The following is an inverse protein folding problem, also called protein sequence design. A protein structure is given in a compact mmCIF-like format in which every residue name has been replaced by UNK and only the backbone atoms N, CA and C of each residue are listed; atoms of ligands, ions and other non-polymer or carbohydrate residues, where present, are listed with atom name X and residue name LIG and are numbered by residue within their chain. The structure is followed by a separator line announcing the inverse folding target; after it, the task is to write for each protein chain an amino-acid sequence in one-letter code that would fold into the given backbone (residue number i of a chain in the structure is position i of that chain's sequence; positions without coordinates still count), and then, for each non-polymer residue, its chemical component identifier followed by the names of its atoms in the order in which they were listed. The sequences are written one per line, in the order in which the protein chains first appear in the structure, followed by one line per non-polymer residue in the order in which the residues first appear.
data_IF_983572855585
#
_entry.id   IF_983572855585
#
_cell.length_a   1.000
_cell.length_b   1.000
_cell.length_c   1.000
_cell.angle_alpha   90.00
_cell.angle_beta   90.00
_cell.angle_gamma   90.00
#
_symmetry.space_group_name_H-M   'P 1'
#
loop_
_entity.id
_entity.type
_entity.pdbx_description
1 polymer ?
#
# COMPACT_ATOMS: atom_id res chain seq x y z
N UNK A 1 48.18 38.11 -0.49
CA UNK A 1 47.22 37.06 -1.72
C UNK A 1 46.68 35.78 -1.23
N UNK A 2 46.33 35.23 -0.52
CA UNK A 2 44.86 35.73 -0.82
C UNK A 2 44.59 35.09 -1.98
N UNK A 3 43.58 34.12 -1.87
CA UNK A 3 42.20 33.61 -2.62
C UNK A 3 41.89 32.10 -1.45
N UNK A 4 40.93 32.80 -1.02
CA UNK A 4 39.91 31.70 -0.27
C UNK A 4 39.08 31.57 -1.25
N UNK A 5 38.78 29.95 -1.10
CA UNK A 5 38.02 29.48 -2.40
C UNK A 5 36.79 29.24 -0.97
N UNK A 6 35.82 30.45 -1.51
CA UNK A 6 34.75 30.26 -0.51
C UNK A 6 33.55 29.41 -1.03
N UNK A 7 33.32 28.09 -0.54
CA UNK A 7 32.20 27.63 -1.05
C UNK A 7 31.03 27.67 -0.59
N UNK A 8 30.31 28.58 -1.34
CA UNK A 8 28.61 29.02 -0.98
C UNK A 8 27.74 27.46 -1.32
N UNK A 9 27.71 27.12 -0.08
CA UNK A 9 26.43 26.01 0.35
C UNK A 9 25.52 27.32 0.45
N UNK A 10 24.43 27.09 0.09
CA UNK A 10 23.49 27.90 0.18
C UNK A 10 23.26 27.36 1.49
N UNK A 11 22.86 28.22 2.79
CA UNK A 11 22.40 28.23 3.58
C UNK A 11 20.66 27.70 3.72
N UNK A 12 20.52 26.68 3.53
CA UNK A 12 18.82 26.08 3.16
C UNK A 12 18.20 26.89 3.89
N UNK A 13 17.25 28.18 4.31
CA UNK A 13 16.76 28.48 5.04
C UNK A 13 15.73 27.59 5.81
N UNK A 14 15.89 26.83 6.98
CA UNK A 14 14.74 25.96 7.60
C UNK A 14 13.95 26.90 8.55
N UNK A 15 13.67 28.30 8.22
CA UNK A 15 12.66 28.89 8.92
C UNK A 15 11.59 28.77 8.47
N UNK A 16 11.03 28.53 7.08
CA UNK A 16 9.66 28.22 6.42
C UNK A 16 9.05 26.97 7.41
N UNK A 17 8.46 27.33 8.25
CA UNK A 17 7.88 26.04 8.16
C UNK A 17 6.40 25.66 7.39
N UNK A 18 6.20 25.48 6.38
CA UNK A 18 5.50 24.81 5.48
C UNK A 18 4.21 24.22 6.14
N UNK A 19 3.18 25.55 5.95
CA UNK A 19 2.20 24.86 6.70
C UNK A 19 1.52 23.70 6.81
N UNK A 20 1.35 22.99 7.92
CA UNK A 20 1.34 21.08 7.82
C UNK A 20 -0.11 20.56 7.21
N UNK A 21 -0.21 20.56 6.20
CA UNK A 21 -1.77 20.22 6.00
C UNK A 21 -2.67 19.18 7.25
N UNK A 22 -3.80 19.28 7.18
CA UNK A 22 -4.63 19.06 8.44
C UNK A 22 -4.78 17.30 7.63
N UNK A 23 -5.01 16.38 8.56
CA UNK A 23 -5.19 14.87 8.27
C UNK A 23 -6.24 14.87 8.12
N UNK A 24 -7.04 14.79 7.03
CA UNK A 24 -8.49 14.43 6.90
C UNK A 24 -9.13 13.14 6.72
N UNK A 25 -10.50 12.64 7.07
CA UNK A 25 -10.72 11.29 7.08
C UNK A 25 -11.01 11.22 5.37
N UNK A 26 -10.59 10.40 5.07
CA UNK A 26 -10.20 9.86 3.56
C UNK A 26 -10.06 10.70 2.60
N UNK A 27 -8.85 11.27 3.25
CA UNK A 27 -7.59 11.96 2.33
C UNK A 27 -6.71 11.67 1.73
N UNK A 28 -6.30 10.96 0.92
CA UNK A 28 -4.30 10.70 0.82
C UNK A 28 -4.10 11.60 0.82
N UNK A 29 -2.50 11.77 1.35
CA UNK A 29 -1.13 12.66 1.62
C UNK A 29 -0.18 11.38 1.21
N UNK A 30 0.51 12.36 0.48
CA UNK A 30 1.44 11.43 -0.51
C UNK A 30 3.00 12.51 -0.97
N UNK A 31 4.07 11.48 -1.03
CA UNK A 31 5.26 12.25 -1.50
C UNK A 31 5.52 13.26 -0.18
N UNK A 32 5.96 14.11 -0.55
CA UNK A 32 6.20 15.54 0.46
C UNK A 32 5.29 15.54 2.04
N UNK A 33 4.26 15.79 1.63
CA UNK A 33 2.90 15.70 2.24
C UNK A 33 3.14 14.63 3.58
N UNK A 34 3.02 13.49 2.56
CA UNK A 34 2.98 12.33 3.87
C UNK A 34 4.25 12.57 4.71
N UNK A 35 5.47 12.40 4.29
CA UNK A 35 6.82 12.88 4.94
C UNK A 35 6.78 14.08 5.72
N UNK A 36 5.96 15.07 5.40
CA UNK A 36 6.10 16.21 6.05
C UNK A 36 6.67 16.39 8.00
N UNK A 37 5.72 15.02 8.41
CA UNK A 37 5.39 15.06 9.73
C UNK A 37 6.82 14.25 10.44
N UNK A 38 7.48 13.78 9.78
CA UNK A 38 8.43 12.40 10.26
C UNK A 38 9.53 13.18 11.03
N UNK A 39 9.57 12.81 12.27
CA UNK A 39 10.46 13.97 12.74
C UNK A 39 11.79 13.56 12.47
N UNK A 40 12.44 12.91 11.35
CA UNK A 40 13.70 12.95 11.18
C UNK A 40 13.61 13.94 9.67
N UNK A 41 14.42 14.25 9.46
CA UNK A 41 14.88 15.35 8.28
C UNK A 41 14.77 14.23 7.49
N UNK A 42 14.16 14.38 5.95
CA UNK A 42 14.20 14.08 4.37
C UNK A 42 14.66 14.72 3.69
N UNK A 43 15.96 13.83 3.15
CA UNK A 43 16.23 15.17 1.87
C UNK A 43 15.47 14.49 0.98
N UNK A 44 14.84 15.59 0.39
CA UNK A 44 14.70 15.06 -1.06
C UNK A 44 15.63 14.85 -2.31
N UNK A 45 15.36 14.03 -2.64
CA UNK A 45 16.27 13.93 -4.19
C UNK A 45 15.83 14.65 -4.87
N UNK A 46 16.85 15.68 -5.63
CA UNK A 46 16.52 16.56 -6.31
C UNK A 46 16.65 16.65 -8.10
N UNK A 47 17.47 15.48 -7.64
CA UNK A 47 18.10 14.92 -8.82
C UNK A 47 17.84 13.34 -9.18
N UNK A 48 16.89 12.53 -9.80
CA UNK A 48 16.84 11.35 -9.98
C UNK A 48 17.71 10.84 -10.66
N UNK A 49 18.70 9.87 -10.20
CA UNK A 49 19.17 9.02 -11.12
C UNK A 49 18.95 8.35 -11.74
N UNK A 50 19.26 8.28 -13.50
CA UNK A 50 18.22 7.10 -14.13
C UNK A 50 18.49 5.76 -14.07
N UNK A 51 17.71 5.42 -13.58
CA UNK A 51 17.70 3.69 -13.06
C UNK A 51 18.49 2.96 -14.29
N UNK A 52 19.25 2.06 -13.88
CA UNK A 52 20.44 1.18 -14.93
C UNK A 52 19.67 0.55 -15.60
N UNK A 53 20.24 -0.01 -16.91
CA UNK A 53 18.96 -0.46 -17.94
C UNK A 53 18.31 -2.19 -17.30
N UNK A 54 19.62 -2.68 -16.64
CA UNK A 54 18.58 -4.02 -16.21
C UNK A 54 17.74 -4.13 -15.32
N UNK A 55 17.27 -2.86 -14.86
CA UNK A 55 16.03 -2.73 -13.98
C UNK A 55 14.66 -2.41 -14.71
N UNK A 56 14.81 -1.96 -15.66
CA UNK A 56 13.61 -1.52 -16.28
C UNK A 56 12.67 -2.41 -17.35
N UNK A 57 11.65 -2.53 -16.88
CA UNK A 57 10.70 -3.25 -17.97
C UNK A 57 10.13 -2.72 -18.69
N UNK A 58 9.36 -2.98 -19.94
CA UNK A 58 8.52 -2.31 -20.63
C UNK A 58 7.30 -2.50 -20.27
N UNK A 59 6.39 -1.94 -19.64
CA UNK A 59 5.15 -1.62 -19.01
C UNK A 59 3.90 -2.47 -20.04
N UNK A 60 3.71 -3.89 -20.18
CA UNK A 60 2.99 -4.62 -20.52
C UNK A 60 1.24 -3.95 -20.57
N UNK A 61 0.64 -2.91 -21.53
CA UNK A 61 -0.75 -2.34 -21.73
C UNK A 61 -1.33 -3.81 -22.28
N UNK A 62 -1.59 -4.79 -21.44
CA UNK A 62 -2.33 -5.75 -21.76
C UNK A 62 -4.11 -6.05 -21.55
N UNK A 63 -4.78 -6.06 -22.56
CA UNK A 63 -6.31 -5.94 -21.94
C UNK A 63 -6.89 -6.93 -20.80
N UNK A 64 -6.01 -7.85 -20.87
CA UNK A 64 -6.09 -8.30 -18.95
C UNK A 64 -5.93 -7.75 -18.08
N UNK A 65 -4.66 -6.69 -18.07
CA UNK A 65 -4.62 -5.20 -16.88
C UNK A 65 -5.63 -4.62 -16.79
N UNK A 66 -6.19 -4.32 -18.18
CA UNK A 66 -7.31 -3.43 -17.97
C UNK A 66 -8.68 -3.81 -17.45
N UNK A 67 -8.68 -5.10 -17.56
CA UNK A 67 -10.20 -6.07 -17.25
C UNK A 67 -9.75 -6.21 -15.52
N UNK A 68 -8.63 -6.42 -15.24
CA UNK A 68 -8.49 -6.40 -13.82
C UNK A 68 -8.90 -5.06 -13.09
N UNK A 69 -8.03 -4.33 -13.43
CA UNK A 69 -8.61 -2.42 -13.00
C UNK A 69 -9.50 -2.10 -12.73
N UNK A 70 -10.41 -2.60 -14.19
CA UNK A 70 -12.09 -1.93 -13.94
C UNK A 70 -12.47 -2.90 -12.78
N UNK A 71 -12.35 -4.59 -12.99
CA UNK A 71 -12.81 -5.50 -11.63
C UNK A 71 -12.31 -4.61 -10.28
N UNK A 72 -11.24 -4.38 -10.09
CA UNK A 72 -10.94 -4.45 -8.92
C UNK A 72 -11.69 -2.78 -8.32
N UNK A 73 -11.89 -1.26 -9.50
CA UNK A 73 -12.85 -0.69 -9.56
C UNK A 73 -14.20 -1.09 -9.01
N UNK A 74 -15.14 -2.06 -9.72
CA UNK A 74 -16.39 -2.55 -9.70
C UNK A 74 -16.84 -2.69 -8.11
N UNK A 75 -15.81 -3.55 -7.61
CA UNK A 75 -15.97 -4.11 -6.50
C UNK A 75 -15.04 -3.48 -5.37
N UNK A 76 -14.73 -1.99 -5.40
CA UNK A 76 -14.29 -0.90 -4.49
C UNK A 76 -13.01 -1.54 -3.87
N UNK A 77 -12.27 -2.75 -4.59
CA UNK A 77 -11.05 -3.00 -3.56
C UNK A 77 -9.80 -2.17 -4.40
N UNK A 78 -8.49 -2.75 -3.68
CA UNK A 78 -7.41 -1.88 -3.77
C UNK A 78 -6.57 -3.02 -3.99
N UNK A 79 -5.33 -3.27 -4.82
CA UNK A 79 -4.28 -3.98 -4.80
C UNK A 79 -2.40 -3.25 -4.95
N UNK A 80 -1.86 -3.57 -4.04
CA UNK A 80 -0.62 -3.12 -3.94
C UNK A 80 -0.02 -2.83 -5.50
N UNK A 81 -0.31 -3.80 -6.26
CA UNK A 81 -0.07 -3.79 -7.97
C UNK A 81 0.15 -2.36 -8.25
N UNK A 82 -1.48 -1.81 -7.60
CA UNK A 82 -1.67 -0.26 -8.40
C UNK A 82 -1.48 0.55 -7.84
N UNK A 83 -1.59 0.77 -6.05
CA UNK A 83 -1.01 1.85 -5.08
C UNK A 83 0.32 1.95 -5.17
N UNK A 84 1.27 1.19 -5.46
CA UNK A 84 2.74 1.28 -5.22
C UNK A 84 3.01 1.00 -6.65
N UNK A 85 2.50 1.32 -7.60
CA UNK A 85 3.00 1.29 -9.06
C UNK A 85 4.06 -0.18 -9.58
N UNK A 86 3.61 -0.98 -9.41
CA UNK A 86 4.28 -2.34 -9.66
C UNK A 86 4.74 -2.76 -10.78
N UNK A 87 5.64 -2.81 -11.06
CA UNK A 87 6.25 -2.97 -13.39
C UNK A 87 6.08 -4.29 -13.32
N UNK A 88 5.55 -5.17 -12.47
CA UNK A 88 5.66 -6.80 -12.17
C UNK A 88 3.85 -6.56 -12.83
N UNK A 89 2.60 -5.37 -12.81
CA UNK A 89 1.46 -6.25 -13.14
C UNK A 89 1.19 -7.00 -14.11
N UNK A 90 1.51 -6.78 -15.03
CA UNK A 90 0.99 -7.99 -16.23
C UNK A 90 1.74 -8.83 -16.40
N UNK A 91 3.12 -9.59 -15.60
CA UNK A 91 3.44 -11.01 -15.40
C UNK A 91 2.86 -11.41 -13.91
N UNK A 92 2.48 -10.78 -12.77
CA UNK A 92 1.66 -11.45 -11.98
C UNK A 92 0.26 -12.05 -12.42
N UNK A 93 -0.56 -10.92 -12.86
CA UNK A 93 -2.06 -11.15 -13.41
C UNK A 93 -1.80 -12.27 -14.09
N UNK A 94 -1.32 -12.48 -15.81
CA UNK A 94 -1.66 -13.52 -16.51
C UNK A 94 -0.81 -14.36 -16.28
N UNK A 95 0.18 -14.56 -15.27
CA UNK A 95 0.24 -16.00 -14.23
C UNK A 95 -0.37 -16.34 -13.33
N UNK A 96 -1.93 -15.70 -13.21
CA UNK A 96 -2.77 -16.18 -12.16
C UNK A 96 -2.72 -15.45 -10.89
N UNK A 97 -2.07 -14.77 -10.57
CA UNK A 97 -1.13 -14.23 -9.35
C UNK A 97 -1.81 -13.02 -9.07
N UNK A 98 -2.24 -12.53 -8.11
CA UNK A 98 -2.70 -11.24 -7.36
C UNK A 98 -2.45 -10.27 -5.87
N UNK A 99 -1.85 -9.50 -5.55
CA UNK A 99 -1.30 -9.04 -4.59
C UNK A 99 -2.90 -7.80 -4.36
N UNK A 100 -3.97 -8.36 -3.35
CA UNK A 100 -5.12 -7.33 -2.73
C UNK A 100 -4.29 -6.39 -1.36
N UNK A 101 -4.67 -5.36 -1.25
CA UNK A 101 -4.64 -4.64 -0.22
C UNK A 101 -6.08 -4.73 0.68
N UNK A 102 -6.51 -4.78 1.31
CA UNK A 102 -7.74 -4.62 2.19
C UNK A 102 -7.53 -3.85 3.32
N UNK A 103 -8.37 -3.30 3.93
CA UNK A 103 -8.29 -1.86 4.78
C UNK A 103 -8.47 -0.51 3.99
N UNK A 104 -8.36 -0.89 2.56
CA UNK A 104 -8.56 0.60 2.14
C UNK A 104 -6.93 1.34 1.51
N UNK A 105 -7.16 2.32 0.98
CA UNK A 105 -5.77 2.71 0.38
C UNK A 105 -5.07 3.93 1.25
N UNK A 106 -5.10 4.11 2.37
CA UNK A 106 -5.28 5.18 3.22
C UNK A 106 -4.15 4.52 4.36
N UNK A 107 -2.91 4.32 4.69
CA UNK A 107 -2.14 3.96 6.13
C UNK A 107 -2.50 5.06 7.11
N UNK A 108 -2.58 4.36 8.29
CA UNK A 108 -2.32 5.14 9.63
C UNK A 108 -0.90 5.82 9.34
N UNK A 109 0.02 4.94 9.23
CA UNK A 109 1.49 5.26 9.26
C UNK A 109 1.97 5.74 7.86
N UNK A 110 3.52 5.81 7.91
CA UNK A 110 3.84 6.88 7.36
C UNK A 110 5.28 6.85 6.68
N UNK A 111 5.41 5.25 6.36
CA UNK A 111 6.90 4.65 6.02
C UNK A 111 7.37 5.36 4.29
N UNK A 112 8.77 6.41 4.31
CA UNK A 112 9.30 6.86 3.73
C UNK A 112 9.35 6.38 2.16
N UNK A 113 9.57 4.99 2.42
CA UNK A 113 9.47 4.22 1.44
C UNK A 113 8.52 4.06 0.76
N UNK A 114 7.38 3.89 0.94
CA UNK A 114 5.98 3.20 1.04
C UNK A 114 5.09 4.58 0.14
N UNK A 115 4.71 3.81 -1.10
CA UNK A 115 3.80 4.58 -1.64
C UNK A 115 2.33 5.13 -1.63
N UNK A 116 1.75 4.17 -0.65
CA UNK A 116 0.76 4.12 -0.22
C UNK A 116 0.33 5.24 0.66
N UNK A 117 -0.96 6.02 0.44
CA UNK A 117 -1.34 6.98 0.65
C UNK A 117 -1.49 7.27 2.33
N UNK A 118 -0.76 8.67 3.34
CA UNK A 118 -1.08 8.35 4.70
C UNK A 118 -2.25 9.42 4.74
N UNK A 119 -2.71 9.16 5.71
CA UNK A 119 -3.93 9.74 6.57
C UNK A 119 -4.94 9.15 7.27
N UNK A 120 -5.99 9.53 7.68
CA UNK A 120 -6.85 9.31 8.15
C UNK A 120 -8.12 7.87 7.23
N UNK A 121 -8.02 7.20 7.54
CA UNK A 121 -8.67 6.11 6.98
C UNK A 121 -10.74 6.31 7.62
N UNK A 122 -11.03 5.70 6.32
CA UNK A 122 -12.18 5.58 6.35
C UNK A 122 -13.11 4.59 7.27
N UNK A 123 -14.03 4.52 7.93
CA UNK A 123 -14.23 2.85 8.24
C UNK A 123 -14.26 1.71 7.69
N UNK A 124 -14.28 0.55 8.03
CA UNK A 124 -13.81 -0.80 7.51
C UNK A 124 -15.30 -0.84 6.53
N UNK A 125 -14.98 -1.58 5.03
CA UNK A 125 -15.97 -1.72 4.41
C UNK A 125 -16.68 -3.51 5.23
N UNK A 126 -17.58 -3.45 5.49
CA UNK A 126 -18.31 -4.69 5.99
C UNK A 126 -18.29 -5.68 5.07
N UNK A 127 -18.86 -5.54 3.80
CA UNK A 127 -18.79 -5.94 2.47
C UNK A 127 -17.18 -6.70 1.92
N UNK A 128 -15.82 -5.93 2.36
CA UNK A 128 -14.73 -6.01 2.06
C UNK A 128 -14.25 -7.58 1.44
N UNK A 129 -14.40 -8.50 2.43
CA UNK A 129 -14.00 -9.81 2.93
C UNK A 129 -14.79 -10.44 1.38
N UNK A 130 -16.34 -10.08 1.76
CA UNK A 130 -16.93 -10.81 0.16
C UNK A 130 -17.06 -10.62 -1.11
N UNK A 131 -16.26 -8.89 -1.29
CA UNK A 131 -16.41 -8.30 -2.51
C UNK A 131 -14.89 -9.10 -2.98
N UNK A 132 -13.82 -9.42 -1.39
CA UNK A 132 -12.87 -9.62 -2.14
C UNK A 132 -12.82 -10.82 -2.88
N UNK A 133 -13.46 -11.97 -2.11
CA UNK A 133 -13.54 -13.50 -2.47
C UNK A 133 -13.99 -13.42 -3.55
N UNK A 134 -15.31 -12.83 -3.89
CA UNK A 134 -15.83 -12.94 -5.19
C UNK A 134 -15.14 -12.51 -6.33
N UNK A 135 -14.33 -11.27 -5.92
CA UNK A 135 -13.55 -11.16 -6.90
C UNK A 135 -12.18 -12.08 -7.73
N UNK A 136 -11.52 -12.74 -6.57
CA UNK A 136 -10.62 -13.64 -6.42
C UNK A 136 -11.44 -14.68 -7.47
N UNK A 137 -12.89 -15.21 -7.14
CA UNK A 137 -13.01 -16.46 -7.91
C UNK A 137 -13.60 -16.04 -9.44
N UNK A 138 -14.04 -14.56 -9.70
CA UNK A 138 -14.81 -14.05 -10.89
C UNK A 138 -12.98 -14.05 -11.82
N UNK A 139 -11.87 -13.46 -11.07
CA UNK A 139 -10.54 -13.53 -11.48
C UNK A 139 -9.69 -15.17 -11.71
N UNK A 140 -10.47 -15.83 -11.27
CA UNK A 140 -9.55 -17.63 -11.22
C UNK A 140 -8.33 -17.60 -10.95
N UNK A 141 -8.23 -16.61 -10.11
CA UNK A 141 -7.02 -16.98 -9.91
C UNK A 141 -6.16 -18.25 -8.69
N UNK A 142 -4.99 -18.22 -9.09
CA UNK A 142 -4.52 -19.65 -8.88
C UNK A 142 -3.82 -19.41 -7.06
N UNK A 143 -2.48 -18.04 -7.19
CA UNK A 143 -2.05 -17.41 -6.09
C UNK A 143 -3.15 -16.35 -5.69
N UNK A 144 -3.05 -16.34 -4.23
CA UNK A 144 -3.66 -15.13 -4.32
C UNK A 144 -2.54 -14.67 -2.98
N UNK A 145 -2.11 -12.99 -3.04
CA UNK A 145 -1.04 -12.57 -1.62
C UNK A 145 -2.22 -11.60 -0.82
N UNK A 146 -2.82 -12.02 0.43
CA UNK A 146 -3.67 -10.60 1.19
C UNK A 146 -2.59 -10.02 2.28
N UNK A 147 -2.04 -8.42 1.79
CA UNK A 147 -2.40 -7.46 2.47
C UNK A 147 -3.12 -6.32 2.93
N UNK A 148 -2.28 -5.52 3.83
CA UNK A 148 -2.85 -4.40 3.94
C UNK A 148 -2.47 -3.09 4.16
N UNK A 149 -2.90 -1.69 4.46
CA UNK A 149 -2.55 -1.16 5.49
C UNK A 149 -2.45 -1.02 7.11
N UNK A 150 -1.67 -0.41 7.43
CA UNK A 150 -1.66 -0.27 8.98
C UNK A 150 -3.02 0.58 9.66
N UNK A 151 -3.43 0.05 10.32
CA UNK A 151 -5.31 0.81 10.72
C UNK A 151 -4.80 0.63 12.30
N UNK A 152 -4.07 1.61 12.89
CA UNK A 152 -3.72 1.64 14.19
C UNK A 152 -4.91 2.48 15.05
N UNK A 153 -5.72 2.86 14.03
CA UNK A 153 -6.57 3.30 14.60
C UNK A 153 -8.20 1.99 15.40
N UNK A 154 -7.97 0.99 14.72
CA UNK A 154 -8.87 -0.33 15.20
C UNK A 154 -7.67 -0.98 16.59
N UNK A 155 -9.06 -1.66 17.52
CA UNK A 155 -8.37 -2.13 18.82
C UNK A 155 -7.44 -3.43 18.43
N UNK A 156 -7.63 -4.06 17.34
CA UNK A 156 -6.91 -5.83 17.11
C UNK A 156 -6.19 -5.14 15.92
N UNK A 157 -5.60 -4.20 15.45
CA UNK A 157 -4.90 -3.58 14.01
C UNK A 157 -5.22 -4.22 12.46
N UNK A 158 -6.51 -4.54 12.84
CA UNK A 158 -7.57 -5.25 11.69
C UNK A 158 -7.05 -6.69 11.72
N UNK A 159 -7.00 -7.42 12.50
CA UNK A 159 -6.42 -9.00 12.41
C UNK A 159 -7.76 -9.72 12.14
N UNK A 160 -9.01 -8.93 12.70
CA UNK A 160 -10.54 -9.93 12.50
C UNK A 160 -10.77 -9.78 10.72
N UNK A 161 -10.49 -8.67 9.97
CA UNK A 161 -10.92 -8.20 9.00
C UNK A 161 -10.02 -9.06 8.55
N UNK A 162 -8.41 -9.97 8.54
CA UNK A 162 -7.65 -10.82 7.58
C UNK A 162 -8.56 -11.65 7.77
N UNK A 163 -9.01 -12.58 8.92
CA UNK A 163 -9.68 -13.62 9.28
C UNK A 163 -10.64 -13.96 8.55
N UNK A 164 -11.67 -12.82 8.57
CA UNK A 164 -13.04 -12.82 7.70
C UNK A 164 -12.63 -12.68 6.41
N UNK A 165 -11.66 -12.08 6.11
CA UNK A 165 -11.38 -12.35 4.25
C UNK A 165 -10.66 -13.50 3.68
N UNK A 166 -9.92 -14.19 4.87
CA UNK A 166 -9.68 -15.68 4.35
C UNK A 166 -10.47 -16.63 4.58
N UNK A 167 -11.30 -16.39 5.63
CA UNK A 167 -12.86 -17.16 5.61
C UNK A 167 -14.02 -17.31 4.29
N UNK A 168 -13.80 -15.94 4.02
CA UNK A 168 -14.40 -16.03 2.61
C UNK A 168 -13.73 -16.44 1.64
N UNK A 169 -12.47 -16.38 1.30
CA UNK A 169 -11.68 -16.91 0.41
C UNK A 169 -11.59 -18.08 0.30
N UNK A 170 -11.69 -18.79 1.09
CA UNK A 170 -11.49 -20.25 1.43
C UNK A 170 -13.00 -21.20 0.72
N UNK A 171 -14.38 -20.52 1.09
CA UNK A 171 -15.34 -20.60 1.04
C UNK A 171 -15.63 -21.02 -0.43
N UNK A 172 -15.28 -19.87 -1.08
CA UNK A 172 -15.64 -19.59 -2.61
C UNK A 172 -14.92 -19.82 -3.45
N UNK A 173 -13.18 -20.08 -2.73
CA UNK A 173 -12.03 -20.56 -3.88
C UNK A 173 -11.31 -21.50 -3.11
N UNK A 174 -12.01 -22.35 -2.58
CA UNK A 174 -10.97 -23.35 -1.81
C UNK A 174 -9.42 -23.93 -2.35
N UNK A 175 -9.39 -24.20 -3.36
CA UNK A 175 -8.21 -24.86 -4.23
C UNK A 175 -7.08 -23.42 -4.35
N UNK A 176 -7.26 -22.32 -4.06
CA UNK A 176 -6.37 -20.80 -4.40
C UNK A 176 -5.70 -21.33 -3.09
N UNK A 177 -4.37 -21.03 -3.71
CA UNK A 177 -3.16 -21.08 -3.18
C UNK A 177 -2.96 -19.38 -1.64
N UNK A 178 -3.43 -19.72 -1.00
CA UNK A 178 -3.30 -18.03 -0.12
C UNK A 178 -2.34 -18.01 0.28
N UNK A 179 -1.23 -16.41 0.70
CA UNK A 179 -0.18 -16.29 1.50
C UNK A 179 -0.72 -14.61 2.06
N UNK A 180 -0.35 -14.17 3.31
CA UNK A 180 -0.91 -13.14 3.79
C UNK A 180 0.56 -12.34 4.47
N UNK A 181 0.74 -10.97 3.86
CA UNK A 181 1.29 -10.35 4.38
C UNK A 181 1.10 -9.31 5.51
N UNK A 182 1.31 -9.78 6.43
CA UNK A 182 0.45 -8.59 7.97
C UNK A 182 1.03 -7.56 7.83
N UNK A 183 0.93 -6.64 8.82
CA UNK A 183 1.44 -5.23 9.29
C UNK A 183 2.02 -6.20 10.88
N UNK A 184 2.62 -5.43 11.52
CA UNK A 184 3.73 -6.09 12.96
C UNK A 184 2.78 -5.45 13.62
N UNK A 185 0.96 -5.37 13.56
CA UNK A 185 0.23 -5.51 14.63
C UNK A 185 0.90 -4.14 15.96
N UNK A 186 1.51 -3.83 16.00
CA UNK A 186 2.18 -2.82 16.92
C UNK A 186 1.82 -2.69 18.33
N UNK A 187 2.08 -3.49 19.08
CA UNK A 187 1.63 -4.00 20.88
C UNK A 187 0.02 -4.64 21.16
N UNK A 188 -0.42 -5.09 19.81
CA UNK A 188 -1.45 -6.37 20.00
C UNK A 188 -1.21 -7.36 19.37
N UNK A 189 0.32 -7.89 18.84
CA UNK A 189 0.62 -9.35 18.30
C UNK A 189 -0.41 -10.19 19.14
N UNK A 190 -0.71 -10.24 20.11
CA UNK A 190 -1.51 -11.50 20.87
C UNK A 190 -2.46 -11.58 20.74
N UNK A 191 -3.35 -10.61 20.37
CA UNK A 191 -4.36 -10.47 20.16
C UNK A 191 -4.83 -10.48 18.58
N UNK A 192 -3.86 -10.48 17.85
CA UNK A 192 -4.02 -10.73 16.58
C UNK A 192 -3.49 -11.92 16.41
N UNK A 193 -2.99 -12.79 17.03
CA UNK A 193 -2.30 -14.29 16.71
C UNK A 193 -3.83 -14.95 17.22
N UNK A 194 -3.85 -14.82 18.19
CA UNK A 194 -5.80 -15.40 18.91
C UNK A 194 -6.98 -15.82 17.56
N UNK A 195 -7.19 -14.17 17.19
CA UNK A 195 -7.77 -14.19 16.29
C UNK A 195 -7.48 -14.79 15.26
N UNK A 196 -6.16 -14.86 14.11
CA UNK A 196 -5.64 -15.59 13.07
C UNK A 196 -5.64 -17.41 13.12
N UNK A 197 -5.70 -17.14 14.94
CA UNK A 197 -5.15 -19.20 14.97
C UNK A 197 -6.90 -19.55 14.88
N UNK A 198 -7.53 -18.76 14.29
CA UNK A 198 -9.18 -19.83 14.03
C UNK A 198 -9.65 -20.27 13.23
#
# INVERSE_FOLDING_TARGET
MTDTVQTLIPTLDVSERVARPKVEAGVKLRGAEKVARIPVKIIPTVDLPKKPDWIRVRIPVSPEVDRIKQLLRKHKLHSVCEEASCPNLGECFSGGTATFMIMGDICTRRCPFCDVGHGRPKPLDVNEPKSLAIAIADLRLKYVVITSVDRDDLRDGGAQHFADCIREIRLLSPGVQLETLVPDYRGRMDVALEITAR
#
